data_IF_306182299999
#
_entry.id   IF_306182299999
#
_cell.length_a   1.000
_cell.length_b   1.000
_cell.length_c   1.000
_cell.angle_alpha   90.00
_cell.angle_beta   90.00
_cell.angle_gamma   90.00
#
_symmetry.space_group_name_H-M   'P 1'
#
loop_
_entity.id
_entity.type
_entity.pdbx_description
1 polymer ?
#
# COMPACT_ATOMS: atom_id res chain seq x y z
N UNK A 1 -2.61 -0.79 -21.61
CA UNK A 1 -3.57 -0.03 -21.76
C UNK A 1 -3.56 1.42 -20.65
N UNK A 2 -3.66 1.47 -19.14
CA UNK A 2 -3.02 2.62 -18.72
C UNK A 2 -1.66 3.27 -19.04
N UNK A 3 -0.88 2.64 -19.25
CA UNK A 3 0.35 3.35 -19.23
C UNK A 3 0.25 3.58 -20.65
N UNK A 4 -0.49 2.52 -21.93
CA UNK A 4 -0.13 3.29 -23.23
C UNK A 4 -1.31 4.53 -23.72
N UNK A 5 -2.48 4.87 -23.03
CA UNK A 5 -3.22 5.86 -22.92
C UNK A 5 -2.57 6.85 -22.03
N UNK A 6 -1.36 6.65 -21.31
CA UNK A 6 -0.13 7.96 -21.24
C UNK A 6 -1.00 8.51 -19.22
N UNK A 7 -1.82 7.59 -18.58
CA UNK A 7 -2.28 7.76 -17.29
C UNK A 7 -1.20 7.95 -16.56
N UNK A 8 -1.50 8.82 -15.56
CA UNK A 8 0.03 8.55 -14.41
C UNK A 8 -0.89 7.98 -13.23
N UNK A 9 -1.06 6.38 -13.38
CA UNK A 9 -1.78 5.91 -12.47
C UNK A 9 -0.31 4.96 -11.76
N UNK A 10 -0.32 4.67 -10.53
CA UNK A 10 0.51 3.61 -9.94
C UNK A 10 -0.38 2.66 -9.48
N UNK A 11 0.40 1.33 -10.22
CA UNK A 11 -0.14 -0.27 -9.51
C UNK A 11 0.97 -0.96 -9.29
N UNK A 12 0.85 -1.81 -8.51
CA UNK A 12 1.60 -3.21 -8.07
C UNK A 12 1.62 -4.43 -8.60
N UNK A 13 1.62 -4.86 -9.64
CA UNK A 13 0.90 -6.23 -10.07
C UNK A 13 2.30 -7.12 -9.48
N UNK A 14 1.65 -8.49 -8.80
CA UNK A 14 2.79 -9.34 -8.16
C UNK A 14 2.12 -10.37 -8.66
N UNK A 15 3.44 -11.30 -8.61
CA UNK A 15 3.16 -12.55 -9.27
C UNK A 15 1.96 -13.43 -8.77
N UNK A 16 1.78 -14.94 -9.39
CA UNK A 16 1.28 -15.60 -8.76
C UNK A 16 1.21 -17.06 -9.68
N UNK A 17 1.90 -18.16 -9.27
CA UNK A 17 2.42 -18.87 -9.20
C UNK A 17 1.75 -20.20 -9.19
N UNK A 18 0.69 -20.60 -10.30
CA UNK A 18 -0.18 -22.21 -10.09
C UNK A 18 0.87 -23.16 -9.77
N UNK A 19 0.26 -23.87 -8.47
CA UNK A 19 1.43 -25.62 -8.24
C UNK A 19 0.40 -26.80 -8.91
N UNK A 20 -0.98 -26.61 -8.62
CA UNK A 20 -1.74 -27.74 -9.02
C UNK A 20 -3.34 -26.76 -9.80
N UNK A 21 -4.59 -27.26 -9.62
CA UNK A 21 -5.75 -27.00 -10.21
C UNK A 21 -5.84 -26.15 -8.52
N UNK A 22 -5.69 -26.28 -7.20
CA UNK A 22 -5.95 -26.09 -5.83
C UNK A 22 -4.84 -25.20 -5.29
N UNK A 23 -3.51 -24.96 -5.81
CA UNK A 23 -2.94 -24.43 -5.18
C UNK A 23 -1.92 -23.51 -5.91
N UNK A 24 -1.17 -22.23 -5.45
CA UNK A 24 -0.37 -21.33 -5.64
C UNK A 24 0.50 -20.93 -4.79
N UNK A 25 1.46 -20.57 -5.54
CA UNK A 25 2.63 -19.25 -4.18
C UNK A 25 2.24 -18.50 -4.84
N UNK A 26 2.15 -17.01 -4.14
CA UNK A 26 1.88 -15.57 -4.07
C UNK A 26 3.36 -14.63 -3.82
N UNK A 27 3.26 -13.95 -4.77
CA UNK A 27 4.68 -12.78 -4.36
C UNK A 27 4.16 -12.40 -3.17
N UNK A 28 5.40 -11.98 -2.20
CA UNK A 28 5.20 -11.62 -1.22
C UNK A 28 5.30 -9.96 -1.54
N UNK A 29 4.76 -8.89 -1.08
CA UNK A 29 5.26 -7.40 -1.08
C UNK A 29 5.80 -6.80 -0.16
N UNK A 30 7.38 -7.20 -0.01
CA UNK A 30 7.96 -6.41 1.32
C UNK A 30 7.49 -4.93 1.63
N UNK A 31 7.75 -4.88 2.90
CA UNK A 31 7.76 -3.83 3.70
C UNK A 31 6.27 -3.10 3.43
N UNK A 32 4.97 -3.89 2.80
CA UNK A 32 3.58 -3.73 2.91
C UNK A 32 2.80 -4.50 4.68
N UNK A 33 2.08 -3.61 5.05
CA UNK A 33 1.07 -4.11 6.30
C UNK A 33 -0.40 -3.95 5.42
N UNK A 34 -0.75 -4.33 6.19
CA UNK A 34 -2.41 -4.66 5.66
C UNK A 34 -3.33 -3.98 6.74
N UNK A 35 -3.96 -2.91 6.22
CA UNK A 35 -5.12 -1.58 6.86
C UNK A 35 -5.34 -2.41 8.35
N UNK A 36 -5.66 -3.71 8.37
CA UNK A 36 -6.35 -4.08 9.46
C UNK A 36 -4.78 -4.54 10.56
N UNK A 37 -3.80 -4.47 9.91
CA UNK A 37 -2.48 -4.50 10.74
C UNK A 37 -2.03 -3.60 10.96
N UNK A 38 -2.68 -2.33 10.63
CA UNK A 38 -1.99 -0.81 10.65
C UNK A 38 -2.85 -0.27 12.19
N UNK A 39 -4.10 -0.66 11.90
CA UNK A 39 -5.10 -0.24 13.07
C UNK A 39 -5.02 -1.29 14.35
N UNK A 40 -4.71 -2.19 14.13
CA UNK A 40 -4.44 -2.89 15.19
C UNK A 40 -3.32 -2.37 15.95
N UNK A 41 -2.28 -2.51 15.36
CA UNK A 41 -1.40 -1.86 16.26
C UNK A 41 -1.00 -0.33 16.37
N UNK A 42 -1.81 0.36 15.87
CA UNK A 42 -1.90 1.72 16.09
C UNK A 42 -3.31 1.88 17.22
N UNK A 43 -4.03 1.38 18.70
CA UNK A 43 -4.98 1.93 18.91
C UNK A 43 -5.25 2.85 18.95
N UNK A 44 -4.33 4.09 19.20
CA UNK A 44 -4.43 5.49 19.58
C UNK A 44 -4.40 6.20 18.87
N UNK A 45 -4.57 5.49 17.09
CA UNK A 45 -4.89 5.82 16.69
C UNK A 45 -6.16 5.87 15.34
N UNK A 46 -6.91 6.97 15.30
CA UNK A 46 -8.21 6.52 15.11
C UNK A 46 -8.60 6.95 13.36
N UNK A 47 -7.94 7.02 12.77
CA UNK A 47 -7.75 7.44 11.18
C UNK A 47 -6.36 6.87 10.27
N UNK A 48 -6.61 6.52 9.32
CA UNK A 48 -5.31 6.84 8.15
C UNK A 48 -4.73 8.09 8.36
N UNK A 49 -5.63 8.85 7.88
CA UNK A 49 -4.82 10.40 8.02
C UNK A 49 -4.05 10.49 9.29
N UNK A 50 -4.57 10.41 10.29
CA UNK A 50 -3.60 10.54 11.65
C UNK A 50 -2.43 9.18 12.00
N UNK A 51 -2.83 8.42 11.12
CA UNK A 51 -1.38 7.48 11.13
C UNK A 51 -0.15 8.19 9.60
N UNK A 52 -1.13 8.78 8.93
CA UNK A 52 0.12 9.24 8.06
C UNK A 52 0.62 10.51 8.45
N UNK A 53 0.24 11.39 8.94
CA UNK A 53 0.67 12.44 9.80
C UNK A 53 1.82 12.12 11.13
N UNK A 54 1.51 11.32 11.86
CA UNK A 54 2.29 10.41 13.08
C UNK A 54 3.52 10.05 11.93
N UNK A 55 3.44 9.48 10.86
CA UNK A 55 4.64 8.48 10.24
C UNK A 55 5.39 9.30 9.54
N UNK A 56 4.63 10.38 9.10
CA UNK A 56 5.24 11.44 7.72
C UNK A 56 5.51 13.04 8.10
N UNK A 57 5.13 13.19 9.83
CA UNK A 57 4.86 14.31 9.67
C UNK A 57 3.65 15.40 8.99
N UNK A 58 2.98 16.21 9.82
CA UNK A 58 1.92 17.10 8.86
C UNK A 58 2.50 18.10 8.00
N UNK A 59 2.52 18.19 6.58
CA UNK A 59 3.15 19.11 5.89
C UNK A 59 4.31 19.29 5.24
N UNK A 60 4.46 17.78 5.43
CA UNK A 60 5.92 17.46 4.87
C UNK A 60 6.22 17.21 3.64
N UNK A 61 7.25 17.27 3.06
CA UNK A 61 6.79 16.97 1.66
C UNK A 61 6.62 15.88 1.24
N UNK A 62 7.28 14.58 2.55
CA UNK A 62 6.97 13.30 2.12
C UNK A 62 6.03 12.81 2.25
N UNK A 63 5.04 13.99 3.42
CA UNK A 63 3.79 13.53 3.76
C UNK A 63 2.59 14.02 2.74
N UNK A 64 3.07 14.93 1.77
CA UNK A 64 2.79 15.42 0.34
C UNK A 64 2.98 13.97 -0.65
N UNK A 65 4.36 13.97 -0.72
CA UNK A 65 4.60 12.63 -1.93
C UNK A 65 3.53 11.45 -1.48
N UNK A 66 3.40 10.83 0.02
CA UNK A 66 2.58 10.25 0.54
C UNK A 66 1.21 9.85 0.19
N UNK A 67 0.32 10.92 -0.34
CA UNK A 67 -0.51 11.67 -0.64
C UNK A 67 -1.20 10.92 -1.74
N UNK A 68 -0.36 11.27 -2.69
CA UNK A 68 -0.53 11.50 -3.84
C UNK A 68 -0.32 10.13 -5.12
N UNK A 69 1.00 9.28 -4.38
CA UNK A 69 1.48 8.03 -4.73
C UNK A 69 0.19 6.86 -4.06
#
# INVERSE_FOLDING_TARGET
IFQEAGLPLWLRPYEVLCTSSYTALIETIPDTASLHSIKSRHPNISSLREFYIAKYLEDSPNFKLAQVM
#
